data_IF_851791001334
#
_entry.id   IF_851791001334
#
_cell.length_a   1.000
_cell.length_b   1.000
_cell.length_c   1.000
_cell.angle_alpha   90.00
_cell.angle_beta   90.00
_cell.angle_gamma   90.00
#
_symmetry.space_group_name_H-M   'P 1'
#
loop_
_entity.id
_entity.type
_entity.pdbx_description
1 polymer ?
#
# COMPACT_ATOMS: atom_id res chain seq x y z
N UNK A 1 7.89 -5.35 -9.56
CA UNK A 1 6.51 -5.70 -9.63
C UNK A 1 5.41 -5.61 -9.33
N UNK A 2 5.30 -6.32 -8.17
CA UNK A 2 4.86 -6.49 -6.42
C UNK A 2 3.81 -5.21 -6.34
N UNK A 3 4.35 -4.21 -6.23
CA UNK A 3 3.17 -2.88 -6.22
C UNK A 3 2.87 -2.61 -7.65
N UNK A 4 3.03 -2.64 -8.82
CA UNK A 4 2.39 -2.14 -9.82
C UNK A 4 1.11 -3.57 -9.77
N UNK A 5 1.50 -4.55 -9.64
CA UNK A 5 0.45 -5.57 -9.14
C UNK A 5 -0.77 -5.12 -8.63
N UNK A 6 -0.05 -4.56 -7.23
CA UNK A 6 -1.03 -4.75 -6.23
C UNK A 6 -2.10 -3.50 -6.78
N UNK A 7 -1.46 -2.26 -7.39
CA UNK A 7 -2.72 -1.35 -7.83
C UNK A 7 -3.45 -1.38 -9.45
N UNK A 8 -2.92 -2.35 -9.90
CA UNK A 8 -3.67 -2.55 -10.88
C UNK A 8 -4.60 -3.62 -10.70
N UNK A 9 -4.90 -4.44 -9.62
CA UNK A 9 -5.61 -5.32 -9.18
C UNK A 9 -6.19 -4.67 -8.31
N UNK A 10 -6.39 -3.30 -7.43
CA UNK A 10 -7.16 -1.99 -7.01
C UNK A 10 -7.61 -1.25 -7.57
N UNK A 11 -7.07 -1.51 -9.14
CA UNK A 11 -8.00 -0.57 -10.17
C UNK A 11 -9.25 -1.45 -11.07
N UNK A 12 -8.82 -2.64 -11.01
CA UNK A 12 -9.62 -3.80 -11.16
C UNK A 12 -9.85 -3.80 -13.05
N UNK A 13 -8.68 -2.99 -13.80
CA UNK A 13 -8.38 -3.08 -15.29
C UNK A 13 -8.22 -4.49 -15.83
N UNK A 14 -7.32 -5.20 -14.95
CA UNK A 14 -7.05 -6.21 -15.07
C UNK A 14 -5.17 -6.13 -16.38
N UNK A 15 -5.45 -7.24 -16.96
CA UNK A 15 -3.89 -6.98 -17.48
C UNK A 15 -3.95 -5.94 -18.94
N UNK A 16 -5.01 -5.35 -18.59
CA UNK A 16 -5.54 -3.73 -19.65
C UNK A 16 -4.99 -2.85 -19.20
N UNK A 17 -4.45 -2.52 -18.37
CA UNK A 17 -4.11 -1.46 -17.43
C UNK A 17 -2.25 -1.16 -18.19
N UNK A 18 -2.27 0.05 -19.00
CA UNK A 18 -0.71 -0.12 -19.48
C UNK A 18 0.55 0.18 -18.05
N UNK A 19 1.64 -0.74 -18.32
CA UNK A 19 2.29 -0.36 -16.68
C UNK A 19 3.72 0.68 -16.83
N UNK A 20 3.38 1.70 -17.83
CA UNK A 20 4.29 2.51 -18.31
C UNK A 20 3.28 3.72 -17.85
N UNK A 21 2.18 4.12 -17.89
CA UNK A 21 1.70 5.05 -17.35
C UNK A 21 1.73 5.22 -15.94
N UNK A 22 2.56 4.82 -14.89
CA UNK A 22 2.79 5.26 -13.97
C UNK A 22 4.05 4.23 -13.24
N UNK A 23 4.71 4.75 -11.96
CA UNK A 23 5.27 4.36 -11.38
C UNK A 23 5.47 4.43 -10.19
N UNK A 24 6.46 3.92 -9.33
CA UNK A 24 6.61 3.53 -8.06
C UNK A 24 8.36 3.74 -7.94
N UNK A 25 8.76 4.55 -7.14
CA UNK A 25 10.06 4.75 -6.40
C UNK A 25 10.92 4.29 -5.05
N UNK A 26 10.79 3.50 -5.06
CA UNK A 26 11.80 2.82 -3.49
C UNK A 26 12.94 3.23 -2.74
N UNK A 27 12.84 3.79 -2.01
CA UNK A 27 13.47 4.23 -1.26
C UNK A 27 14.59 3.68 0.28
N UNK A 28 15.31 3.16 0.31
CA UNK A 28 15.56 1.96 1.29
C UNK A 28 14.75 1.09 1.71
N UNK A 29 14.59 0.91 2.96
CA UNK A 29 13.71 -0.14 3.82
C UNK A 29 11.84 0.74 3.81
N UNK A 30 11.75 1.66 3.82
CA UNK A 30 10.87 2.70 4.77
C UNK A 30 9.83 3.62 3.71
N UNK A 31 10.74 4.21 2.27
CA UNK A 31 10.56 5.16 1.77
C UNK A 31 10.01 4.59 0.12
N UNK A 32 8.60 5.33 -0.03
CA UNK A 32 8.11 4.57 -1.40
C UNK A 32 7.68 5.97 -1.68
N UNK A 33 7.46 6.32 -3.46
CA UNK A 33 6.51 7.59 -3.91
C UNK A 33 6.07 6.65 -5.09
N UNK A 34 5.13 6.90 -4.98
CA UNK A 34 3.86 6.52 -6.04
C UNK A 34 4.10 8.04 -6.93
N UNK A 35 3.66 7.31 -8.15
CA UNK A 35 3.30 8.97 -9.78
C UNK A 35 2.05 8.04 -10.35
N UNK A 36 0.87 8.57 -10.33
CA UNK A 36 0.03 7.74 -10.85
C UNK A 36 0.01 7.79 -12.03
N UNK A 37 -1.11 7.73 -12.79
CA UNK A 37 -1.09 8.38 -14.25
C UNK A 37 -1.42 9.65 -14.47
N UNK A 38 -1.86 10.19 -15.22
CA UNK A 38 -2.53 12.26 -15.67
C UNK A 38 -3.82 11.78 -15.23
N UNK A 39 -4.41 11.20 -15.03
CA UNK A 39 -6.25 10.91 -14.46
C UNK A 39 -6.20 10.48 -13.14
N UNK A 40 -5.71 10.32 -12.51
CA UNK A 40 -5.64 9.63 -10.75
C UNK A 40 -4.84 10.27 -10.05
N UNK A 41 -5.97 10.90 -8.42
CA UNK A 41 -4.95 11.93 -8.06
C UNK A 41 -3.94 11.01 -6.46
N UNK A 42 -2.84 11.04 -6.56
CA UNK A 42 -1.89 10.90 -5.91
C UNK A 42 -2.28 10.21 -4.94
N UNK A 43 -3.35 11.48 -4.04
CA UNK A 43 -3.58 11.75 -2.74
C UNK A 43 -4.82 10.31 -1.99
N UNK A 44 -5.36 9.96 -3.47
CA UNK A 44 -6.45 9.08 -2.79
C UNK A 44 -5.74 7.78 -2.76
N UNK A 45 -4.25 7.28 -3.41
CA UNK A 45 -3.54 6.11 -2.89
C UNK A 45 -2.54 5.74 -1.61
N UNK A 46 -2.67 5.05 -0.88
CA UNK A 46 -2.44 4.32 -0.06
C UNK A 46 -1.40 3.01 -0.41
N UNK A 47 -0.14 2.62 -0.29
CA UNK A 47 0.58 1.40 -0.12
C UNK A 47 1.10 0.86 1.10
N UNK A 48 1.43 -0.23 1.17
CA UNK A 48 2.39 -1.18 2.11
C UNK A 48 3.01 -2.14 1.39
N UNK A 49 4.20 -2.05 1.39
CA UNK A 49 4.98 -3.34 0.71
C UNK A 49 5.73 -3.99 2.35
N UNK A 50 5.29 -5.11 1.99
CA UNK A 50 5.66 -6.51 3.36
C UNK A 50 7.15 -7.35 2.86
N UNK A 51 8.04 -7.73 3.88
CA UNK A 51 8.38 -8.94 3.63
C UNK A 51 8.24 -9.92 4.01
N UNK A 52 7.13 -10.57 4.38
CA UNK A 52 6.69 -11.55 4.87
C UNK A 52 7.78 -12.96 4.87
N UNK A 53 8.64 -13.19 4.22
CA UNK A 53 9.99 -13.66 4.20
C UNK A 53 11.13 -13.07 3.71
N UNK A 54 12.69 -13.36 3.58
CA UNK A 54 13.74 -13.02 2.71
C UNK A 54 13.15 -12.79 1.35
N UNK A 55 12.64 -14.04 0.79
CA UNK A 55 12.77 -15.07 -0.04
C UNK A 55 11.29 -13.78 -0.89
N UNK A 56 10.59 -13.42 0.04
CA UNK A 56 9.05 -12.81 -0.66
C UNK A 56 8.48 -11.32 -0.85
N UNK A 57 7.92 -11.03 -1.24
CA UNK A 57 7.61 -9.89 -1.33
C UNK A 57 5.82 -9.78 -1.42
N UNK A 58 5.26 -8.86 -0.75
CA UNK A 58 3.61 -8.80 -0.76
C UNK A 58 3.60 -7.12 -0.84
N UNK A 59 2.50 -7.04 -1.52
CA UNK A 59 2.32 -5.10 -1.74
C UNK A 59 1.05 -5.34 -1.65
N UNK A 60 0.38 -4.19 -0.61
CA UNK A 60 -1.39 -4.22 -0.87
C UNK A 60 -1.81 -2.74 -1.18
N UNK A 61 -2.38 -2.31 -2.33
CA UNK A 61 -2.65 -0.58 -2.57
C UNK A 61 -4.01 -0.50 -1.76
N UNK A 62 -4.28 0.46 -1.90
CA UNK A 62 -5.66 1.21 -1.28
C UNK A 62 -6.50 2.38 -1.55
N UNK A 63 -7.20 2.79 -2.45
CA UNK A 63 -7.55 3.65 -2.88
C UNK A 63 -8.75 4.09 -1.48
N UNK A 64 -8.31 5.09 -0.99
CA UNK A 64 -9.62 5.87 0.11
C UNK A 64 -9.77 7.23 0.14
N UNK A 65 -10.73 7.85 0.45
CA UNK A 65 -11.31 9.13 0.16
C UNK A 65 -9.65 9.76 0.84
N UNK A 66 -9.21 10.92 0.62
CA UNK A 66 -8.02 12.07 0.65
C UNK A 66 -8.52 12.51 2.33
N UNK A 67 -7.96 12.18 2.97
CA UNK A 67 -8.16 12.18 4.81
C UNK A 67 -5.96 12.33 5.31
N UNK A 68 -6.07 13.49 4.64
CA UNK A 68 -4.77 14.21 5.25
C UNK A 68 -3.55 13.39 4.94
N UNK A 69 -2.41 13.66 4.88
CA UNK A 69 -0.81 13.99 4.14
C UNK A 69 -0.28 12.68 3.60
N UNK A 70 -0.16 12.03 2.63
CA UNK A 70 0.55 11.66 2.13
C UNK A 70 0.60 9.91 2.62
N UNK A 71 1.10 9.44 1.41
CA UNK A 71 0.84 7.81 1.29
C UNK A 71 1.27 7.08 2.70
N UNK A 72 0.51 6.21 3.34
CA UNK A 72 1.13 5.73 4.44
C UNK A 72 1.89 4.44 4.10
N UNK A 73 3.33 4.65 4.65
CA UNK A 73 3.84 3.52 4.38
C UNK A 73 4.41 2.39 5.19
N UNK A 74 3.18 1.21 5.94
CA UNK A 74 3.43 0.13 6.61
C UNK A 74 4.64 -0.32 6.09
N UNK A 75 5.86 -0.63 6.86
CA UNK A 75 6.55 -1.77 6.37
C UNK A 75 6.48 -2.26 7.65
N UNK A 76 6.29 -4.19 7.93
CA UNK A 76 6.14 -4.56 8.55
C UNK A 76 6.51 -5.97 8.59
N UNK A 77 7.42 -6.68 9.42
CA UNK A 77 7.09 -8.61 8.99
C UNK A 77 5.95 -8.91 9.85
N UNK A 78 5.37 -9.52 8.51
CA UNK A 78 3.81 -10.21 9.15
C UNK A 78 4.82 -11.87 9.55
N UNK A 79 4.21 -12.04 11.06
CA UNK A 79 4.78 -13.19 11.20
C UNK A 79 3.85 -14.37 10.81
N UNK A 80 4.59 -14.97 9.67
CA UNK A 80 4.08 -15.96 9.25
C UNK A 80 3.57 -16.94 10.50
N UNK A 81 2.05 -17.33 9.99
CA UNK A 81 1.86 -18.18 11.24
C UNK A 81 1.43 -17.71 12.86
N UNK A 82 0.29 -16.75 12.85
CA UNK A 82 -0.36 -16.83 14.09
C UNK A 82 -1.93 -16.65 13.77
N UNK A 83 -2.42 -17.25 14.12
CA UNK A 83 -4.27 -16.98 13.92
C UNK A 83 -4.40 -16.85 15.29
N UNK A 84 -3.71 -15.65 16.07
CA UNK A 84 -3.68 -14.83 16.65
C UNK A 84 -3.75 -12.92 16.08
N UNK A 85 -5.32 -12.70 15.54
CA UNK A 85 -5.25 -11.01 15.54
C UNK A 85 -4.52 -10.13 17.00
N UNK A 86 -2.94 -10.17 16.41
CA UNK A 86 -2.37 -9.09 17.59
C UNK A 86 -2.74 -8.01 16.19
N UNK A 87 -3.21 -6.93 17.14
CA UNK A 87 -3.57 -5.46 17.08
C UNK A 87 -2.66 -5.07 15.71
N UNK A 88 -2.88 -4.59 14.49
CA UNK A 88 -2.34 -3.93 13.40
C UNK A 88 -2.16 -2.15 14.44
N UNK A 89 -1.49 -2.22 15.10
CA UNK A 89 -0.90 -0.68 15.60
C UNK A 89 -0.95 0.02 14.32
N UNK A 90 -1.97 1.06 14.32
CA UNK A 90 -2.02 2.24 13.94
C UNK A 90 -1.53 3.56 15.03
N UNK A 91 -0.58 3.56 14.71
CA UNK A 91 -0.06 4.95 15.66
C UNK A 91 -0.55 5.95 14.74
N UNK A 92 -1.96 6.35 14.96
CA UNK A 92 -2.55 7.54 15.07
C UNK A 92 -2.97 8.03 16.11
N UNK A 93 -2.61 9.07 17.07
CA UNK A 93 -3.17 9.83 17.77
C UNK A 93 -4.36 10.32 17.27
N UNK A 94 -5.79 9.25 17.14
CA UNK A 94 -7.29 9.38 17.16
C UNK A 94 -7.90 8.68 17.28
N UNK A 95 -8.77 8.95 18.82
CA UNK A 95 -9.78 8.20 19.29
C UNK A 95 -11.28 7.83 18.18
N UNK A 96 -11.58 6.44 18.18
CA UNK A 96 -12.35 6.03 17.56
C UNK A 96 -13.67 5.73 18.67
N UNK A 97 -14.45 6.31 18.71
CA UNK A 97 -15.80 5.69 19.47
C UNK A 97 -17.31 5.39 18.68
N UNK A 98 -17.21 3.62 18.51
CA UNK A 98 -18.55 3.46 17.58
C UNK A 98 -19.82 4.01 18.45
N UNK A 99 -20.82 4.05 17.73
CA UNK A 99 -22.70 3.80 17.84
C UNK A 99 -22.84 2.64 17.45
#
# INVERSE_FOLDING_TARGET
>A
WTLKESYVKAVGEGLSHPLETFSFDVYGPSALAFTPPPQEDRAAWRFALFAPSPAHRMAVAVRTPPCGPGPLIATGELPMYTCAAQPFKLTRGTSWRLR
#
